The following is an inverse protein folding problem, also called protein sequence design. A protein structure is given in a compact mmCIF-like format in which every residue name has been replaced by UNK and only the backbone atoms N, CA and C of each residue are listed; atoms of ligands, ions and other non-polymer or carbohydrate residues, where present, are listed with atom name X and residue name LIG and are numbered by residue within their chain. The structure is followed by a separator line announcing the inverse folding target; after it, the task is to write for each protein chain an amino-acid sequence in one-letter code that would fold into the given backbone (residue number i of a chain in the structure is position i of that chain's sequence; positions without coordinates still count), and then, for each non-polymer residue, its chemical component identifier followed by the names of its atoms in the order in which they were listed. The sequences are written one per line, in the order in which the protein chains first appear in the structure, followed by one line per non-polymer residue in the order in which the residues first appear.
data_IF_163957050390
#
_entry.id   IF_163957050390
#
_cell.length_a   1.000
_cell.length_b   1.000
_cell.length_c   1.000
_cell.angle_alpha   90.00
_cell.angle_beta   90.00
_cell.angle_gamma   90.00
#
_symmetry.space_group_name_H-M   'P 1'
#
loop_
_entity.id
_entity.type
_entity.pdbx_description
1 polymer ?
#
# COMPACT_ATOMS: atom_id res chain seq x y z
N UNK A 1 20.15 28.97 -19.42
CA UNK A 1 19.58 27.45 -19.40
C UNK A 1 18.71 27.52 -18.51
N UNK A 2 17.09 27.78 -19.15
CA UNK A 2 16.29 27.40 -18.42
C UNK A 2 16.33 25.90 -17.45
N UNK A 3 16.17 26.03 -16.30
CA UNK A 3 15.96 24.52 -15.37
C UNK A 3 14.36 24.44 -15.70
N UNK A 4 14.56 23.18 -16.48
CA UNK A 4 13.70 22.22 -16.98
C UNK A 4 12.67 21.93 -16.03
N UNK A 5 11.92 22.45 -15.39
CA UNK A 5 11.02 22.48 -14.27
C UNK A 5 10.06 21.25 -14.73
N UNK A 6 10.43 20.01 -15.17
CA UNK A 6 9.67 18.66 -15.19
C UNK A 6 9.04 18.79 -14.01
N UNK A 7 7.27 18.58 -14.10
CA UNK A 7 6.26 18.98 -13.42
C UNK A 7 6.12 17.34 -12.38
N UNK A 8 6.13 17.40 -11.44
CA UNK A 8 6.14 16.29 -10.53
C UNK A 8 4.83 15.50 -10.25
N UNK A 9 4.45 14.35 -10.79
CA UNK A 9 3.08 13.93 -10.51
C UNK A 9 3.16 12.96 -9.39
N UNK A 10 2.28 12.76 -8.12
CA UNK A 10 1.93 12.22 -7.43
C UNK A 10 0.21 11.52 -7.77
N UNK A 11 0.92 10.00 -7.57
CA UNK A 11 0.08 9.02 -7.85
C UNK A 11 -0.71 8.25 -6.99
N UNK A 12 -1.71 7.32 -6.59
CA UNK A 12 -1.66 6.58 -6.40
C UNK A 12 -2.50 5.29 -7.31
N UNK A 13 -2.20 4.15 -6.95
CA UNK A 13 -2.75 2.89 -8.21
C UNK A 13 -2.96 2.26 -6.58
N UNK A 14 -3.94 1.85 -6.97
CA UNK A 14 -4.56 0.39 -6.18
C UNK A 14 -4.84 -0.57 -7.30
N UNK A 15 -4.55 -1.80 -6.69
CA UNK A 15 -4.95 -3.15 -7.32
C UNK A 15 -5.45 -4.15 -6.28
N UNK A 16 -6.04 -5.24 -7.14
CA UNK A 16 -6.97 -6.09 -6.28
C UNK A 16 -7.03 -7.28 -7.40
N UNK A 17 -8.02 -8.22 -6.64
CA UNK A 17 -8.06 -9.74 -7.26
C UNK A 17 -7.01 -10.33 -8.56
N UNK A 18 -5.63 -10.21 -7.95
CA UNK A 18 -4.34 -10.79 -9.20
C UNK A 18 -4.04 -11.95 -8.88
N UNK A 19 -4.63 -12.96 -7.83
CA UNK A 19 -4.13 -14.12 -7.44
C UNK A 19 -4.84 -15.12 -7.54
N UNK A 20 -4.62 -16.38 -7.37
CA UNK A 20 -5.37 -17.24 -7.19
C UNK A 20 -5.26 -18.24 -6.11
N UNK A 21 -5.86 -19.24 -5.84
CA UNK A 21 -6.13 -20.40 -5.09
C UNK A 21 -4.25 -20.93 -4.89
N UNK A 22 -4.08 -21.31 -4.43
CA UNK A 22 -2.15 -21.78 -4.20
C UNK A 22 -0.76 -21.11 -5.56
N UNK A 23 -1.47 -19.76 -5.64
CA UNK A 23 -0.70 -19.07 -6.41
C UNK A 23 0.34 -17.61 -5.69
N UNK A 24 0.93 -17.01 -6.10
CA UNK A 24 1.47 -15.71 -5.58
C UNK A 24 0.05 -14.95 -4.66
N UNK A 25 0.13 -14.57 -3.65
CA UNK A 25 -1.12 -13.55 -3.17
C UNK A 25 -0.66 -11.68 -4.15
N UNK A 26 -1.83 -11.19 -3.96
CA UNK A 26 -1.88 -9.86 -4.31
C UNK A 26 -0.59 -8.96 -4.13
N UNK A 27 -0.64 -9.26 -2.94
CA UNK A 27 0.44 -8.46 -2.32
C UNK A 27 1.97 -8.63 -2.90
N UNK A 28 2.32 -10.02 -3.22
CA UNK A 28 3.47 -9.99 -4.05
C UNK A 28 3.43 -9.23 -5.51
N UNK A 29 2.64 -9.10 -6.08
CA UNK A 29 2.55 -8.44 -7.93
C UNK A 29 2.77 -6.98 -7.41
N UNK A 30 2.32 -6.75 -5.87
CA UNK A 30 2.07 -5.01 -6.01
C UNK A 30 3.16 -4.57 -4.94
N UNK A 31 4.19 -5.12 -4.92
CA UNK A 31 5.73 -4.95 -4.37
C UNK A 31 6.64 -5.35 -5.25
N UNK A 32 6.33 -6.08 -6.52
CA UNK A 32 7.15 -6.80 -7.89
C UNK A 32 6.69 -5.24 -8.73
N UNK A 33 5.37 -4.80 -8.53
CA UNK A 33 5.44 -3.46 -9.51
C UNK A 33 5.58 -2.37 -8.87
N UNK A 34 5.87 -2.33 -7.55
CA UNK A 34 6.71 -1.36 -6.73
C UNK A 34 7.60 -1.29 -7.50
N UNK A 35 8.93 -2.39 -7.23
CA UNK A 35 9.88 -2.62 -7.46
C UNK A 35 10.28 -2.22 -9.23
N UNK A 36 9.42 -2.69 -10.29
CA UNK A 36 9.57 -2.33 -11.71
C UNK A 36 9.51 -0.52 -11.90
N UNK A 37 8.42 0.08 -10.94
CA UNK A 37 8.40 1.56 -10.82
C UNK A 37 9.83 1.99 -11.14
N UNK A 38 10.59 1.66 -9.83
CA UNK A 38 11.90 2.22 -9.57
C UNK A 38 12.80 1.86 -10.57
N UNK A 39 13.41 0.50 -10.63
CA UNK A 39 14.30 -0.28 -11.86
C UNK A 39 13.78 0.27 -13.41
N UNK A 40 12.44 0.63 -13.42
CA UNK A 40 12.13 0.74 -14.90
C UNK A 40 12.25 2.04 -15.59
N UNK A 41 12.31 2.98 -15.00
CA UNK A 41 12.27 4.09 -14.83
C UNK A 41 11.38 5.15 -14.74
N UNK A 42 10.35 4.55 -13.99
CA UNK A 42 8.41 4.88 -14.14
C UNK A 42 8.27 6.11 -13.64
N UNK A 43 8.86 5.83 -12.22
CA UNK A 43 9.09 6.88 -11.09
C UNK A 43 9.80 6.56 -9.63
N UNK A 44 9.54 7.04 -8.70
CA UNK A 44 9.54 6.42 -7.63
C UNK A 44 8.70 6.09 -6.52
N UNK A 45 8.68 4.43 -6.19
CA UNK A 45 7.59 4.02 -5.05
C UNK A 45 7.98 4.78 -3.80
N UNK A 46 6.94 5.11 -3.80
CA UNK A 46 6.44 5.58 -2.29
C UNK A 46 6.08 4.59 -1.40
N UNK A 47 5.87 3.40 -1.29
CA UNK A 47 6.01 2.18 -0.53
C UNK A 47 4.55 1.66 -1.17
N UNK A 48 4.15 0.08 -0.79
CA UNK A 48 3.00 -0.68 -0.79
C UNK A 48 2.48 -0.55 0.29
N UNK A 49 1.01 0.25 0.81
CA UNK A 49 0.11 -0.28 1.79
C UNK A 49 -0.86 -1.51 1.28
N UNK A 50 -0.99 -2.27 2.04
CA UNK A 50 -2.15 -3.32 2.42
C UNK A 50 -3.43 -3.04 3.12
N UNK A 51 -4.41 -2.84 2.73
CA UNK A 51 -5.92 -2.33 3.11
C UNK A 51 -6.57 -3.74 3.32
N UNK A 52 -7.35 -3.71 4.36
CA UNK A 52 -8.36 -4.32 4.88
C UNK A 52 -9.77 -3.92 4.75
N UNK A 53 -10.42 -5.19 4.03
CA UNK A 53 -11.59 -4.83 3.16
C UNK A 53 -13.07 -6.26 4.13
N UNK A 54 -14.39 -5.45 3.46
CA UNK A 54 -14.86 -6.19 4.69
C UNK A 54 -14.82 -7.90 4.82
N UNK A 55 -14.96 -8.04 6.13
CA UNK A 55 -14.62 -9.45 6.09
C UNK A 55 -16.18 -10.38 6.74
N UNK A 56 -16.57 -11.09 5.63
CA UNK A 56 -17.77 -11.74 5.27
C UNK A 56 -17.16 -13.38 5.11
N UNK A 57 -17.63 -14.55 5.70
CA UNK A 57 -18.02 -15.99 5.45
C UNK A 57 -18.25 -15.97 3.62
N UNK A 58 -19.10 -15.11 3.21
CA UNK A 58 -19.56 -14.87 1.94
C UNK A 58 -18.60 -14.15 0.57
N UNK A 59 -17.60 -13.95 1.12
CA UNK A 59 -16.80 -13.23 0.32
C UNK A 59 -15.40 -14.70 0.38
N UNK A 60 -14.93 -14.88 -0.61
CA UNK A 60 -14.56 -15.76 -1.12
C UNK A 60 -13.50 -16.47 -0.03
N UNK A 61 -13.27 -18.06 0.23
CA UNK A 61 -12.46 -18.45 0.89
C UNK A 61 -11.21 -18.30 1.50
N UNK A 62 -10.47 -17.09 1.36
CA UNK A 62 -9.03 -16.64 2.02
C UNK A 62 -9.02 -16.38 3.11
N UNK A 63 -9.60 -16.23 4.21
CA UNK A 63 -9.44 -16.06 5.41
C UNK A 63 -9.03 -14.30 5.64
N UNK A 64 -8.98 -13.42 4.89
CA UNK A 64 -8.31 -12.51 4.88
C UNK A 64 -8.84 -11.64 3.50
N UNK A 65 -9.57 -10.52 3.47
CA UNK A 65 -9.79 -9.88 2.33
C UNK A 65 -9.08 -8.74 1.79
N UNK A 66 -7.77 -8.37 1.75
CA UNK A 66 -6.76 -7.60 1.39
C UNK A 66 -7.06 -6.75 -0.30
N UNK A 67 -6.93 -5.00 -0.21
CA UNK A 67 -6.47 -4.74 -1.46
C UNK A 67 -5.23 -4.06 -1.30
N UNK A 68 -4.29 -3.69 -2.14
CA UNK A 68 -3.04 -2.96 -2.05
C UNK A 68 -3.10 -1.80 -2.86
N UNK A 69 -2.38 -1.00 -2.28
CA UNK A 69 -2.39 0.82 -2.96
C UNK A 69 -0.85 0.86 -3.00
N UNK A 70 -0.36 1.97 -3.91
CA UNK A 70 1.34 2.37 -3.88
C UNK A 70 0.84 3.81 -4.44
N UNK A 71 1.78 4.25 -3.78
CA UNK A 71 1.96 5.83 -4.15
C UNK A 71 3.47 6.12 -5.64
N UNK A 72 3.13 7.03 -6.37
CA UNK A 72 4.18 6.71 -7.10
C UNK A 72 4.56 8.46 -7.43
N UNK A 73 5.96 8.98 -7.08
CA UNK A 73 5.78 9.82 -7.79
C UNK A 73 6.88 10.14 -9.05
N UNK A 74 6.32 10.64 -10.27
CA UNK A 74 6.33 10.63 -11.51
C UNK A 74 6.69 12.21 -12.21
N UNK A 75 7.84 11.99 -13.46
CA UNK A 75 7.68 12.79 -14.42
C UNK A 75 6.65 13.12 -14.95
N UNK A 76 5.91 11.52 -15.63
CA UNK A 76 5.31 10.93 -16.73
C UNK A 76 3.77 11.12 -16.50
N UNK A 77 3.23 11.80 -17.51
CA UNK A 77 1.55 11.65 -17.43
C UNK A 77 1.06 10.44 -17.35
N UNK A 78 -0.06 10.56 -16.23
CA UNK A 78 -0.80 9.38 -15.87
C UNK A 78 -1.68 8.64 -17.12
N UNK A 79 -1.52 9.37 -17.98
CA UNK A 79 -1.66 8.30 -19.94
C UNK A 79 -0.67 7.31 -19.99
N UNK A 80 0.62 7.81 -20.12
CA UNK A 80 2.29 7.49 -20.65
C UNK A 80 1.45 6.02 -19.28
N UNK A 81 2.24 6.45 -18.51
CA UNK A 81 1.96 5.50 -16.99
C UNK A 81 0.95 4.14 -17.24
N UNK A 82 -0.15 4.46 -17.18
CA UNK A 82 -1.22 3.79 -16.85
C UNK A 82 -1.48 2.62 -17.76
N UNK A 83 -0.46 2.65 -19.42
CA UNK A 83 -0.22 1.72 -20.28
C UNK A 83 0.50 0.74 -20.12
N UNK A 84 1.76 0.87 -19.52
CA UNK A 84 2.53 0.35 -18.81
C UNK A 84 2.15 -0.75 -17.50
N UNK A 85 1.54 0.37 -16.45
CA UNK A 85 1.12 -0.62 -15.05
C UNK A 85 -0.06 -1.79 -15.69
N UNK A 86 -0.57 -1.10 -16.72
CA UNK A 86 -2.17 -2.21 -17.18
C UNK A 86 -1.17 -3.07 -17.96
N UNK A 87 -0.57 -3.36 -18.62
CA UNK A 87 0.55 -4.24 -19.43
C UNK A 87 1.42 -5.40 -18.32
N UNK A 88 2.23 -4.62 -17.39
CA UNK A 88 2.55 -5.08 -16.53
C UNK A 88 1.35 -6.16 -15.48
N UNK A 89 0.75 -5.51 -15.02
CA UNK A 89 -0.58 -6.58 -14.05
C UNK A 89 -0.89 -7.58 -14.88
N UNK A 90 -1.37 -7.47 -16.39
CA UNK A 90 -2.03 -8.19 -17.55
C UNK A 90 -1.05 -9.47 -17.97
N UNK A 91 0.48 -9.18 -17.55
CA UNK A 91 1.45 -10.24 -17.36
C UNK A 91 1.67 -10.96 -16.24
N UNK A 92 1.88 -10.45 -15.16
CA UNK A 92 1.94 -10.54 -13.74
C UNK A 92 1.26 -11.26 -13.40
N UNK A 93 -0.66 -10.93 -13.51
CA UNK A 93 -1.58 -11.54 -12.55
C UNK A 93 -1.58 -13.11 -13.14
N UNK A 94 -2.09 -13.81 -11.90
CA UNK A 94 -2.55 -15.51 -11.88
C UNK A 94 -3.49 -15.67 -13.01
N UNK A 95 -3.45 -16.41 -14.56
CA UNK A 95 -4.27 -16.75 -14.78
C UNK A 95 -5.61 -17.22 -14.54
N UNK A 96 -6.60 -16.63 -14.68
CA UNK A 96 -8.15 -17.55 -14.08
C UNK A 96 -8.17 -16.08 -12.83
N UNK A 97 -7.76 -15.25 -12.69
CA UNK A 97 -7.69 -13.87 -11.44
C UNK A 97 -8.55 -13.06 -12.04
N UNK A 98 -8.86 -11.99 -11.72
CA UNK A 98 -9.99 -11.19 -12.06
C UNK A 98 -9.20 -9.42 -11.91
N UNK A 99 -8.25 -9.22 -12.15
CA UNK A 99 -7.76 -7.98 -11.89
C UNK A 99 -7.93 -6.90 -11.99
N UNK A 100 -8.07 -5.61 -10.95
CA UNK A 100 -8.64 -4.47 -10.93
C UNK A 100 -7.10 -3.93 -11.19
N UNK A 101 -7.57 -2.43 -11.35
CA UNK A 101 -6.40 -1.26 -11.18
C UNK A 101 -7.33 -0.17 -10.74
N UNK A 102 -6.58 0.68 -10.47
CA UNK A 102 -7.27 2.33 -9.79
C UNK A 102 -6.38 2.96 -10.08
N UNK A 103 -6.46 4.19 -10.83
CA UNK A 103 -5.28 5.46 -10.74
C UNK A 103 -5.78 6.44 -10.91
N UNK A 104 -5.65 7.41 -9.12
CA UNK A 104 -6.27 8.04 -8.80
C UNK A 104 -4.85 9.61 -9.07
N UNK A 105 -4.76 10.41 -9.63
CA UNK A 105 -4.20 11.84 -9.35
C UNK A 105 -4.23 12.78 -8.64
N UNK A 106 -3.89 14.07 -8.10
CA UNK A 106 -4.07 14.72 -7.72
C UNK A 106 -5.14 15.97 -8.30
N UNK A 107 -6.05 15.02 -9.22
CA UNK A 107 -7.31 16.14 -9.50
C UNK A 107 -8.15 15.47 -9.32
N UNK A 108 -8.35 14.12 -8.69
CA UNK A 108 -9.68 13.43 -8.22
C UNK A 108 -9.53 13.43 -6.92
N UNK A 109 -11.62 13.12 -7.11
CA UNK A 109 -11.90 13.82 -5.65
C UNK A 109 -11.62 12.60 -4.62
N UNK A 110 -10.47 13.13 -3.80
CA UNK A 110 -9.92 11.83 -2.50
C UNK A 110 -11.14 11.53 -1.45
N UNK A 111 -11.64 12.85 -0.80
CA UNK A 111 -13.02 12.64 0.22
C UNK A 111 -14.14 11.57 -0.74
N UNK A 112 -14.32 11.73 -1.99
CA UNK A 112 -15.64 11.12 -2.71
C UNK A 112 -15.05 9.94 -2.65
N UNK A 113 -13.53 9.15 -3.44
CA UNK A 113 -13.01 7.84 -3.26
C UNK A 113 -12.74 7.38 -2.28
N UNK A 114 -12.65 8.42 -1.06
CA UNK A 114 -12.41 7.14 0.39
C UNK A 114 -13.58 7.26 1.24
N UNK A 115 -15.07 7.72 0.87
CA UNK A 115 -16.29 7.59 1.11
C UNK A 115 -16.19 5.42 0.73
N UNK A 116 -16.15 5.49 -0.59
CA UNK A 116 -15.76 4.64 -1.45
C UNK A 116 -15.05 3.23 -0.62
N UNK A 117 -13.95 3.71 -0.50
CA UNK A 117 -13.12 2.77 0.36
C UNK A 117 -13.27 2.33 2.01
N UNK A 118 -14.02 3.46 2.72
CA UNK A 118 -14.40 3.05 3.91
C UNK A 118 -15.83 2.02 3.70
N UNK A 119 -16.71 2.45 2.88
CA UNK A 119 -17.83 1.64 2.67
C UNK A 119 -17.67 0.35 2.24
N UNK A 120 -16.38 0.05 1.61
CA UNK A 120 -15.80 -1.62 1.05
C UNK A 120 -15.37 -2.40 2.04
N UNK A 121 -15.36 -1.47 3.39
CA UNK A 121 -14.75 -2.55 4.77
C UNK A 121 -15.65 -2.76 5.52
N UNK A 122 -16.87 -1.78 4.98
CA UNK A 122 -18.23 -2.53 5.92
C UNK A 122 -19.55 -2.94 5.35
N UNK A 123 -19.32 -2.96 3.93
CA UNK A 123 -21.05 -3.65 3.03
C UNK A 123 -19.92 -3.82 1.72
N UNK A 124 -20.79 -5.01 1.58
CA UNK A 124 -21.05 -5.59 -0.29
C UNK A 124 -21.04 -4.68 -0.69
N UNK A 125 -20.11 -4.44 -1.73
CA UNK A 125 -20.29 -3.24 -3.01
C UNK A 125 -20.66 -4.07 -4.23
N UNK A 126 -21.13 -3.18 -5.09
CA UNK A 126 -21.47 -3.43 -6.55
C UNK A 126 -20.34 -3.03 -7.53
N UNK A 127 -20.45 -3.68 -8.46
CA UNK A 127 -19.43 -2.89 -9.87
C UNK A 127 -19.75 -1.92 -10.37
N UNK A 128 -21.80 -1.52 -10.42
CA UNK A 128 -22.16 -0.23 -10.85
C UNK A 128 -21.83 0.74 -10.32
N UNK A 129 -21.66 0.53 -8.78
CA UNK A 129 -21.30 1.52 -7.64
C UNK A 129 -19.55 2.02 -7.73
N UNK A 130 -19.00 0.82 -7.83
CA UNK A 130 -17.41 1.10 -8.11
C UNK A 130 -17.28 2.16 -9.52
N UNK A 131 -17.43 1.58 -10.35
CA UNK A 131 -18.09 2.86 -11.48
C UNK A 131 -18.52 4.00 -11.69
N UNK A 132 -19.28 4.30 -10.77
CA UNK A 132 -20.11 5.34 -10.78
C UNK A 132 -19.32 6.36 -9.68
N UNK A 133 -19.07 5.79 -8.77
CA UNK A 133 -17.91 6.64 -7.57
C UNK A 133 -16.58 6.70 -8.67
N UNK A 134 -16.14 5.88 -9.28
CA UNK A 134 -14.46 6.39 -10.40
C UNK A 134 -14.92 7.54 -11.13
N UNK A 135 -16.24 7.55 -11.72
CA UNK A 135 -16.20 8.60 -12.71
C UNK A 135 -16.43 9.80 -11.79
N UNK A 136 -17.25 9.83 -10.67
CA UNK A 136 -17.90 10.93 -10.46
C UNK A 136 -16.51 12.16 -9.14
N UNK A 137 -15.38 10.73 -9.14
CA UNK A 137 -14.16 11.34 -8.46
C UNK A 137 -13.19 11.41 -9.51
N UNK A 138 -13.52 11.42 -10.53
CA UNK A 138 -12.29 11.21 -11.45
C UNK A 138 -11.01 10.30 -10.94
N UNK A 139 -11.40 9.36 -10.96
CA UNK A 139 -10.51 8.31 -10.90
C UNK A 139 -10.24 7.30 -12.18
N UNK A 140 -9.10 6.96 -13.05
CA UNK A 140 -9.34 5.92 -13.76
C UNK A 140 -9.61 4.42 -12.83
N UNK A 141 -10.21 3.45 -13.67
CA UNK A 141 -10.05 2.28 -13.46
C UNK A 141 -9.97 1.15 -14.80
N UNK A 142 -8.54 -0.07 -14.57
CA UNK A 142 -9.30 -0.79 -15.49
C UNK A 142 -9.74 -1.82 -14.74
N UNK A 143 -10.17 -2.64 -15.46
CA UNK A 143 -10.99 -4.11 -15.02
C UNK A 143 -10.04 -5.37 -15.69
N UNK A 144 -9.36 -5.97 -15.83
CA UNK A 144 -8.42 -6.94 -16.88
C UNK A 144 -9.34 -8.08 -16.95
N UNK A 145 -10.09 -8.78 -15.61
CA UNK A 145 -10.29 -9.69 -15.58
C UNK A 145 -12.04 -9.77 -16.12
N UNK A 146 -12.58 -11.33 -16.47
CA UNK A 146 -13.77 -11.30 -16.89
C UNK A 146 -14.77 -11.10 -15.77
N UNK A 147 -14.81 -11.22 -14.53
CA UNK A 147 -16.19 -10.43 -14.02
C UNK A 147 -15.48 -8.99 -13.31
N UNK A 148 -14.84 -8.44 -13.44
CA UNK A 148 -14.11 -7.33 -13.22
C UNK A 148 -14.82 -6.65 -11.92
N UNK A 149 -14.85 -7.16 -11.32
CA UNK A 149 -14.90 -7.33 -9.80
C UNK A 149 -13.27 -6.58 -9.14
N UNK A 150 -12.52 -7.49 -9.27
CA UNK A 150 -10.93 -7.07 -9.00
C UNK A 150 -11.13 -5.35 -8.68
N UNK A 151 -11.83 -4.14 -9.75
CA UNK A 151 -12.10 -3.13 -9.92
C UNK A 151 -12.44 -2.38 -8.79
N UNK A 152 -13.56 -3.05 -8.01
CA UNK A 152 -13.84 -2.47 -6.39
C UNK A 152 -12.94 -2.64 -5.07
N UNK A 153 -12.46 -3.27 -5.23
CA UNK A 153 -10.78 -3.12 -4.46
C UNK A 153 -9.83 -2.33 -4.75
N UNK A 154 -9.82 -2.91 -5.96
CA UNK A 154 -8.89 -1.37 -6.85
C UNK A 154 -9.18 -0.01 -6.04
N UNK A 155 -10.53 0.50 -6.55
CA UNK A 155 -10.86 1.51 -6.22
C UNK A 155 -11.06 1.50 -4.53
N UNK A 156 -11.00 0.72 -3.51
CA UNK A 156 -11.21 1.68 -2.45
C UNK A 156 -9.51 1.19 -1.96
N UNK A 157 -8.95 0.55 -2.16
CA UNK A 157 -6.98 1.01 -1.67
C UNK A 157 -6.72 2.49 -2.33
N UNK A 158 -6.97 2.68 -3.36
CA UNK A 158 -6.74 3.94 -3.95
C UNK A 158 -7.27 4.85 -2.83
N UNK A 159 -8.42 5.09 -2.52
CA UNK A 159 -9.20 6.09 -1.46
C UNK A 159 -8.74 5.85 -0.29
N UNK A 160 -8.43 4.30 0.49
CA UNK A 160 -8.05 4.61 1.66
C UNK A 160 -6.70 4.77 1.77
N UNK A 161 -5.20 4.58 1.00
CA UNK A 161 -4.94 5.40 1.22
C UNK A 161 -4.59 6.58 0.96
N UNK A 162 -5.43 7.41 0.10
CA UNK A 162 -5.10 8.71 -0.49
C UNK A 162 -5.65 9.26 1.30
N UNK A 163 -6.44 8.33 1.87
CA UNK A 163 -7.56 9.31 3.38
C UNK A 163 -5.97 9.07 4.24
N UNK A 164 -5.15 8.98 3.86
CA UNK A 164 -3.83 8.92 4.87
C UNK A 164 -3.76 8.12 6.34
N UNK A 165 -4.78 7.52 6.49
CA UNK A 165 -5.03 6.82 7.75
C UNK A 165 -5.62 5.77 7.73
N UNK A 166 -5.56 4.86 6.84
CA UNK A 166 -5.19 3.21 6.70
C UNK A 166 -4.23 2.89 5.83
N UNK A 167 -4.18 1.64 6.52
CA UNK A 167 -3.09 0.87 5.52
C UNK A 167 -1.70 0.21 6.38
N UNK A 168 -1.12 -0.67 5.64
CA UNK A 168 -0.02 -0.84 6.65
C UNK A 168 1.05 -1.21 5.33
N UNK A 169 2.38 -0.47 5.68
CA UNK A 169 3.27 -0.42 4.54
C UNK A 169 3.96 -1.86 4.46
N UNK A 170 3.80 -3.16 3.87
CA UNK A 170 4.10 -4.16 3.06
C UNK A 170 5.70 -4.28 2.59
N UNK A 171 6.05 -2.95 2.14
CA UNK A 171 7.21 -2.56 1.17
C UNK A 171 7.63 -0.86 1.21
N UNK A 172 8.55 -0.51 1.85
CA UNK A 172 9.11 0.74 2.01
C UNK A 172 9.94 0.89 1.59
N UNK A 173 11.22 1.60 1.22
CA UNK A 173 12.57 1.55 0.93
C UNK A 173 12.77 0.80 2.15
N UNK A 174 14.03 -0.02 2.35
CA UNK A 174 14.74 -0.21 3.54
C UNK A 174 13.63 -1.03 4.58
N UNK A 175 12.82 -0.89 4.60
CA UNK A 175 11.97 -2.15 5.56
C UNK A 175 12.59 -3.80 5.47
N UNK A 176 12.62 -3.86 4.50
CA UNK A 176 12.91 -5.21 4.79
C UNK A 176 13.51 -5.55 3.78
N UNK A 177 15.05 -5.02 4.38
CA UNK A 177 16.77 -5.27 4.28
C UNK A 177 16.95 -5.03 5.81
N UNK A 178 16.04 -4.38 6.81
CA UNK A 178 15.89 -4.80 8.34
C UNK A 178 15.98 -6.59 8.91
N UNK A 179 17.54 -6.30 9.50
CA UNK A 179 17.29 -7.43 10.63
C UNK A 179 18.05 -7.55 11.87
N UNK A 180 17.25 -8.25 12.66
CA UNK A 180 18.07 -8.28 14.21
C UNK A 180 17.64 -6.62 15.14
N UNK A 181 18.67 -6.41 16.01
CA UNK A 181 18.27 -5.62 16.93
C UNK A 181 19.07 -4.39 16.06
N UNK A 182 18.49 -3.47 16.13
CA UNK A 182 19.55 -1.97 15.23
C UNK A 182 18.77 -0.37 16.03
N UNK A 183 19.56 0.76 15.90
CA UNK A 183 19.43 1.27 16.23
C UNK A 183 18.11 2.79 15.94
N UNK A 184 17.34 3.35 16.49
CA UNK A 184 16.26 4.30 16.22
C UNK A 184 16.96 5.34 14.85
N UNK A 185 18.35 5.56 14.95
CA UNK A 185 19.02 6.65 14.53
C UNK A 185 19.57 5.55 12.85
N UNK A 186 19.81 4.60 12.85
CA UNK A 186 20.07 3.54 12.39
C UNK A 186 18.67 3.61 10.75
N UNK A 187 17.45 3.27 11.60
CA UNK A 187 16.03 2.78 10.96
C UNK A 187 15.72 4.11 10.25
N UNK A 188 15.88 5.40 10.94
CA UNK A 188 15.84 6.95 10.36
C UNK A 188 16.67 6.89 9.14
N UNK A 189 17.89 6.78 9.09
CA UNK A 189 18.97 6.83 8.17
C UNK A 189 18.65 5.53 6.45
N UNK A 190 18.43 4.45 7.21
CA UNK A 190 18.33 3.55 6.14
C UNK A 190 16.90 3.23 5.75
N UNK A 191 16.12 3.67 6.18
CA UNK A 191 14.67 3.45 5.48
C UNK A 191 13.67 4.67 5.09
N UNK A 192 12.79 4.52 4.49
CA UNK A 192 12.12 5.67 4.25
C UNK A 192 10.76 5.91 5.36
N UNK A 193 10.58 4.92 6.48
CA UNK A 193 9.82 5.35 7.50
C UNK A 193 10.37 6.82 7.87
N UNK A 194 8.70 7.79 8.38
CA UNK A 194 8.81 9.24 8.39
C UNK A 194 8.71 9.35 9.78
N UNK A 195 8.29 8.32 10.67
CA UNK A 195 8.22 8.47 12.33
C UNK A 195 8.60 7.31 12.81
N UNK A 196 9.59 7.47 13.85
CA UNK A 196 9.30 6.37 14.49
C UNK A 196 9.31 6.75 16.56
N UNK A 197 8.15 5.96 16.88
CA UNK A 197 8.05 6.64 18.32
C UNK A 197 6.86 6.19 19.15
N UNK A 198 7.31 6.51 20.31
CA UNK A 198 6.95 5.41 20.96
C UNK A 198 5.31 5.05 21.12
N UNK A 199 4.76 4.51 22.03
CA UNK A 199 3.23 4.53 22.48
C UNK A 199 2.43 6.06 22.70
N UNK A 200 3.35 6.72 23.56
CA UNK A 200 3.27 8.34 23.96
C UNK A 200 3.12 9.27 22.56
N UNK A 201 3.44 8.87 21.55
CA UNK A 201 3.84 9.70 20.83
C UNK A 201 4.88 9.79 20.26
N UNK A 202 5.74 10.04 21.31
CA UNK A 202 6.85 10.65 21.45
C UNK A 202 8.28 10.11 20.98
N UNK A 203 8.78 10.73 19.87
CA UNK A 203 10.15 10.27 19.34
C UNK A 203 11.13 9.30 19.84
N UNK A 204 11.34 8.36 19.87
CA UNK A 204 12.50 7.21 20.28
C UNK A 204 14.06 7.80 20.07
N UNK A 205 14.93 7.64 21.10
CA UNK A 205 16.38 8.42 21.18
C UNK A 205 17.08 8.02 19.87
N UNK A 206 17.76 8.10 19.69
CA UNK A 206 18.39 7.60 18.35
C UNK A 206 19.48 6.76 18.93
N UNK A 207 19.71 6.53 19.82
CA UNK A 207 21.04 5.79 20.19
C UNK A 207 20.11 4.85 21.07
N UNK A 208 18.67 4.79 21.41
CA UNK A 208 17.86 3.43 21.77
C UNK A 208 17.54 2.26 20.48
N UNK A 209 17.48 1.23 21.36
CA UNK A 209 17.54 -0.14 20.17
C UNK A 209 16.15 -0.02 19.92
N UNK A 210 15.92 -0.92 18.48
CA UNK A 210 14.71 -1.35 18.18
C UNK A 210 15.10 -2.99 17.44
N UNK A 211 14.04 -3.50 18.62
CA UNK A 211 14.17 -5.08 17.91
C UNK A 211 13.21 -5.66 16.32
N UNK A 212 13.65 -5.61 15.59
CA UNK A 212 13.12 -5.44 14.12
C UNK A 212 12.35 -6.51 14.19
N UNK A 213 12.85 -7.66 14.84
CA UNK A 213 11.95 -8.76 14.29
C UNK A 213 12.63 -9.53 12.98
N UNK A 214 13.07 -8.71 11.76
CA UNK A 214 13.07 -9.29 10.92
C UNK A 214 11.99 -8.72 9.59
N UNK A 215 10.70 -7.90 10.57
CA UNK A 215 9.44 -7.61 10.40
C UNK A 215 8.71 -6.25 10.92
N UNK A 216 9.64 -5.57 10.06
CA UNK A 216 9.11 -4.06 10.17
C UNK A 216 7.83 -3.42 8.98
N UNK A 217 6.92 -2.81 9.77
CA UNK A 217 5.38 -2.81 9.02
C UNK A 217 5.02 -1.75 9.59
N UNK A 218 5.45 -0.53 9.49
CA UNK A 218 4.62 0.27 9.76
C UNK A 218 3.38 0.89 9.44
N UNK A 219 2.59 1.70 10.14
CA UNK A 219 1.28 2.03 9.39
C UNK A 219 1.23 3.63 9.26
N UNK A 220 -0.02 3.84 7.68
CA UNK A 220 -0.06 5.15 7.47
C UNK A 220 -0.94 6.23 8.43
N UNK A 221 -0.51 6.95 9.01
CA UNK A 221 -1.10 7.71 10.24
C UNK A 221 -1.01 9.32 9.39
N UNK A 222 -1.93 10.06 9.37
CA UNK A 222 -1.67 11.53 9.01
C UNK A 222 -0.80 11.29 7.56
N UNK A 223 -0.76 10.84 6.91
CA UNK A 223 -0.16 10.65 5.80
C UNK A 223 1.19 9.87 5.73
N UNK A 224 1.53 9.94 6.67
CA UNK A 224 2.87 9.17 7.25
C UNK A 224 2.78 7.82 7.57
N UNK A 225 4.22 7.63 7.00
CA UNK A 225 4.38 6.49 7.64
C UNK A 225 4.97 6.10 8.56
N UNK A 226 4.15 5.49 9.89
CA UNK A 226 4.93 5.35 11.22
C UNK A 226 4.97 4.07 12.10
N UNK A 227 6.24 4.25 12.45
CA UNK A 227 6.66 3.14 13.37
C UNK A 227 6.45 3.20 14.56
N UNK A 228 5.26 2.91 15.53
CA UNK A 228 4.62 2.54 16.84
C UNK A 228 5.35 1.76 17.59
N UNK A 229 6.03 1.86 18.41
CA UNK A 229 6.95 0.72 19.38
C UNK A 229 6.33 1.12 21.01
N UNK A 230 6.63 -0.30 21.40
CA UNK A 230 6.87 -0.49 22.83
C UNK A 230 7.75 -0.57 23.31
N UNK A 231 8.25 0.22 24.91
CA UNK A 231 9.43 -0.58 25.44
C UNK A 231 9.80 -1.76 26.08
N UNK A 232 10.83 -2.73 25.99
CA UNK A 232 10.75 -3.26 26.57
C UNK A 232 10.83 -3.81 28.00
N UNK A 233 9.61 -4.49 28.62
CA UNK A 233 9.49 -4.93 30.08
C UNK A 233 11.16 -4.64 30.51
N UNK A 234 12.40 -5.61 30.30
CA UNK A 234 13.65 -6.01 31.09
C UNK A 234 14.38 -4.69 30.21
N UNK A 235 14.27 -4.05 29.29
CA UNK A 235 15.75 -3.50 29.09
C UNK A 235 14.67 -1.83 28.24
N UNK A 236 15.35 -0.80 29.23
CA UNK A 236 14.43 0.88 28.83
C UNK A 236 14.77 1.13 27.57
N UNK A 237 15.92 0.62 27.19
CA UNK A 237 16.45 1.11 26.02
C UNK A 237 16.31 0.40 24.71
N UNK A 238 15.38 -0.85 24.97
CA UNK A 238 14.83 -1.89 23.97
C UNK A 238 13.59 -1.41 23.73
N UNK A 239 13.11 -1.28 22.48
CA UNK A 239 11.96 -1.11 21.85
C UNK A 239 11.19 -1.20 21.21
N UNK A 240 10.18 -2.13 20.78
CA UNK A 240 9.34 -3.44 20.33
C UNK A 240 8.36 -2.74 19.23
N UNK A 241 8.72 -2.95 17.64
CA UNK A 241 7.06 -2.86 17.15
C UNK A 241 5.75 -3.02 17.71
N UNK A 242 4.98 -2.23 17.55
CA UNK A 242 3.46 -2.68 17.81
C UNK A 242 2.95 -3.88 17.31
N UNK A 243 3.18 -3.72 16.12
CA UNK A 243 2.75 -4.59 14.71
C UNK A 243 3.97 -5.30 14.79
N UNK A 244 4.12 -6.37 15.19
CA UNK A 244 4.97 -7.89 15.11
C UNK A 244 4.43 -9.08 15.01
N UNK A 245 5.49 -10.14 14.74
CA UNK A 245 4.96 -11.71 14.14
C UNK A 245 4.44 -12.03 15.42
N UNK A 246 3.25 -12.51 15.20
CA UNK A 246 2.75 -13.18 16.58
C UNK A 246 1.71 -14.55 15.71
N UNK A 247 2.62 -15.55 15.98
CA UNK A 247 2.00 -17.36 15.38
C UNK A 247 2.13 -17.05 13.87
N UNK A 248 0.76 -16.92 13.40
CA UNK A 248 0.96 -17.84 11.59
C UNK A 248 0.70 -16.48 10.63
N UNK A 249 1.33 -15.35 11.31
CA UNK A 249 1.56 -13.84 10.04
C UNK A 249 2.42 -14.56 9.15
N UNK A 250 2.24 -15.11 8.23
CA UNK A 250 2.90 -15.09 6.59
C UNK A 250 2.65 -13.79 6.18
N UNK A 251 3.58 -13.36 5.55
CA UNK A 251 3.43 -12.41 4.21
C UNK A 251 2.13 -12.70 3.73
N UNK A 252 0.92 -12.05 3.84
CA UNK A 252 0.14 -11.34 3.15
C UNK A 252 0.27 -10.34 2.12
#
# INVERSE_FOLDING_TARGET
MAKDETIREQLIIGIDDTDVEDGPGTGTLARLLAAQIDDGGWGNSLGVTRHELLRIYKIKDTGHNFCYAFGVETDRSVLDLEDDIVDYVRRAAAKGSDPGIAIMSRHSDIPHTLAFGRRCQTEVMRLEWALTFSNESNVGIRALGRERLGAIGALAAVGLRAGGNDGRFIDLRGIRDLEGIVTAGYLRQHTAIDLIIGMDGEPIDRDDRVDTYGWVRPRLEDGKSVLRCSQSPGDRRLWLPVDRPTGDDVDG
#
